data_IF_745078316683
#
_entry.id   IF_745078316683
#
_cell.length_a   1.000
_cell.length_b   1.000
_cell.length_c   1.000
_cell.angle_alpha   90.00
_cell.angle_beta   90.00
_cell.angle_gamma   90.00
#
_symmetry.space_group_name_H-M   'P 1'
#
loop_
_entity.id
_entity.type
_entity.pdbx_description
1 polymer ?
#
# COMPACT_ATOMS: atom_id res chain seq x y z
N UNK A 1 25.45 20.52 11.20
CA UNK A 1 26.91 20.61 10.70
C UNK A 1 27.68 20.61 11.92
N UNK A 2 29.03 20.03 12.16
CA UNK A 2 29.74 19.58 12.77
C UNK A 2 31.04 21.05 12.62
N UNK A 3 31.74 21.66 13.82
CA UNK A 3 32.64 22.61 13.30
C UNK A 3 33.56 22.37 12.41
N UNK A 4 34.21 22.68 11.24
CA UNK A 4 34.88 22.62 10.30
C UNK A 4 34.75 21.84 9.73
N UNK A 5 33.48 20.83 9.47
CA UNK A 5 33.09 20.38 8.35
C UNK A 5 32.02 21.46 7.13
N UNK A 6 32.79 20.73 5.74
CA UNK A 6 31.87 21.64 4.57
C UNK A 6 30.90 20.32 4.32
N UNK A 7 29.78 21.19 4.38
CA UNK A 7 28.67 20.14 3.57
C UNK A 7 27.42 21.07 2.40
N UNK A 8 27.64 20.43 1.26
CA UNK A 8 27.10 21.31 -0.06
C UNK A 8 25.49 20.54 0.15
N UNK A 9 25.01 20.00 1.23
CA UNK A 9 23.85 19.88 1.53
C UNK A 9 23.28 20.29 2.90
N UNK A 10 22.24 20.63 2.81
CA UNK A 10 21.00 20.85 4.40
C UNK A 10 19.69 20.63 4.32
N UNK A 11 20.00 19.44 5.78
CA UNK A 11 19.06 18.83 5.45
C UNK A 11 17.84 20.12 6.27
N UNK A 12 16.75 20.22 5.38
CA UNK A 12 15.38 21.00 5.41
C UNK A 12 14.33 20.08 6.67
N UNK A 13 13.33 20.61 7.71
CA UNK A 13 12.78 19.76 8.19
C UNK A 13 11.20 20.12 7.51
N UNK A 14 11.01 20.62 6.32
CA UNK A 14 9.87 20.85 5.67
C UNK A 14 9.77 19.93 4.85
N UNK A 15 8.22 20.07 4.33
CA UNK A 15 7.86 18.93 3.59
C UNK A 15 7.65 19.43 1.99
N UNK A 16 8.17 18.59 1.06
CA UNK A 16 7.99 19.18 0.03
C UNK A 16 6.83 18.35 -0.98
N UNK A 17 6.23 18.84 -2.13
CA UNK A 17 5.47 18.19 -2.84
C UNK A 17 5.95 18.27 -3.67
N UNK A 18 6.21 17.19 -4.81
CA UNK A 18 7.09 16.79 -6.11
C UNK A 18 5.73 16.62 -7.10
N UNK A 19 5.67 17.05 -8.05
CA UNK A 19 4.77 17.05 -9.22
C UNK A 19 5.31 16.90 -10.60
N UNK A 20 5.23 15.64 -10.79
CA UNK A 20 5.98 15.63 -12.18
C UNK A 20 5.05 15.15 -13.36
N UNK A 21 4.74 16.53 -14.16
CA UNK A 21 4.13 16.03 -15.60
C UNK A 21 5.08 15.61 -16.95
N UNK A 22 4.76 14.60 -17.16
CA UNK A 22 5.26 13.43 -18.88
C UNK A 22 4.21 14.10 -19.49
N UNK A 23 4.64 13.73 -20.80
CA UNK A 23 4.23 13.98 -21.94
C UNK A 23 4.66 14.36 -22.98
N UNK A 24 4.32 13.97 -24.17
CA UNK A 24 5.38 14.05 -25.72
C UNK A 24 4.95 15.55 -26.02
N UNK A 25 6.05 16.22 -26.27
CA UNK A 25 6.35 17.33 -27.10
C UNK A 25 6.99 17.08 -28.40
N UNK A 26 6.68 17.65 -29.65
CA UNK A 26 7.55 17.54 -30.55
C UNK A 26 7.97 16.36 -30.93
N UNK A 27 7.31 14.89 -30.56
CA UNK A 27 8.17 13.67 -30.64
C UNK A 27 8.99 13.19 -29.84
N UNK A 28 9.16 14.05 -28.73
CA UNK A 28 10.02 13.48 -27.43
C UNK A 28 9.32 13.70 -26.31
N UNK A 29 9.42 12.57 -25.14
CA UNK A 29 9.26 12.30 -23.82
C UNK A 29 10.19 13.52 -23.32
N UNK A 30 9.06 14.90 -22.66
CA UNK A 30 9.35 15.71 -21.49
C UNK A 30 8.83 15.34 -20.26
N UNK A 31 9.55 15.56 -19.04
CA UNK A 31 9.30 16.07 -17.98
C UNK A 31 9.24 17.44 -17.38
N UNK A 32 8.43 18.16 -16.95
CA UNK A 32 8.06 18.97 -16.23
C UNK A 32 8.12 18.77 -14.34
N UNK A 33 8.53 19.83 -13.68
CA UNK A 33 8.72 19.55 -12.38
C UNK A 33 8.28 20.57 -11.50
N UNK A 34 7.47 20.20 -11.18
CA UNK A 34 6.53 21.42 -10.05
C UNK A 34 6.29 21.40 -8.56
N UNK A 35 7.25 21.94 -7.95
CA UNK A 35 8.04 21.78 -6.21
C UNK A 35 7.11 22.71 -5.40
N UNK A 36 6.32 22.50 -4.74
CA UNK A 36 5.58 23.44 -3.49
C UNK A 36 6.17 22.63 -1.58
N UNK A 37 6.74 23.92 -0.91
CA UNK A 37 7.56 23.41 0.55
C UNK A 37 5.54 23.68 1.25
N UNK A 38 5.13 22.56 1.40
CA UNK A 38 4.21 22.51 2.42
C UNK A 38 4.47 22.20 4.08
N UNK A 39 3.49 23.12 4.77
CA UNK A 39 3.52 23.01 6.35
C UNK A 39 2.49 22.37 6.76
N UNK A 40 2.47 21.01 6.50
CA UNK A 40 0.81 20.30 6.64
C UNK A 40 0.73 20.20 8.52
N UNK A 41 -0.06 20.03 9.02
CA UNK A 41 -0.81 20.03 10.23
C UNK A 41 -2.36 19.42 10.43
N UNK A 42 -2.71 18.33 11.42
CA UNK A 42 -3.68 17.70 12.06
C UNK A 42 -4.68 18.74 12.57
N UNK A 43 -4.17 20.16 13.50
CA UNK A 43 -4.73 21.05 13.75
C UNK A 43 -5.20 22.51 13.16
N UNK A 44 -4.33 22.51 12.12
CA UNK A 44 -4.17 23.72 11.39
C UNK A 44 -5.09 23.49 9.61
N UNK A 45 -5.71 24.69 9.49
CA UNK A 45 -6.29 24.85 8.12
C UNK A 45 -5.59 24.69 7.46
N UNK A 46 -5.24 23.02 6.50
CA UNK A 46 -4.19 23.12 5.89
C UNK A 46 -4.98 23.29 4.31
N UNK A 47 -4.66 24.34 3.33
CA UNK A 47 -4.71 24.83 2.22
C UNK A 47 -3.26 25.09 1.20
N UNK A 48 -3.75 24.55 -0.17
CA UNK A 48 -2.23 24.58 -0.98
C UNK A 48 -3.18 24.43 -2.51
N UNK A 49 -2.70 25.24 -3.24
CA UNK A 49 -2.80 24.49 -4.45
C UNK A 49 -1.52 24.75 -5.28
N UNK A 50 -0.98 23.63 -6.57
CA UNK A 50 0.08 23.58 -7.51
C UNK A 50 -0.72 23.79 -8.75
N UNK A 51 -0.80 24.28 -9.74
CA UNK A 51 -0.90 24.53 -10.90
C UNK A 51 0.02 25.26 -11.97
N UNK A 52 0.07 24.62 -13.43
CA UNK A 52 1.26 24.47 -14.35
C UNK A 52 0.43 23.97 -15.63
N UNK A 53 1.31 23.87 -16.37
CA UNK A 53 0.97 23.51 -17.80
C UNK A 53 1.93 22.55 -18.37
N UNK A 54 1.59 21.32 -19.23
CA UNK A 54 2.15 21.28 -19.49
C UNK A 54 2.07 21.13 -21.30
N UNK A 55 2.93 21.67 -21.94
CA UNK A 55 2.69 22.64 -23.26
C UNK A 55 1.66 23.68 -23.27
N UNK A 56 0.38 23.52 -23.85
CA UNK A 56 -0.86 23.95 -23.43
C UNK A 56 -2.07 23.62 -22.67
N UNK A 57 -1.54 22.07 -21.64
CA UNK A 57 -2.60 21.60 -21.43
C UNK A 57 -2.28 22.12 -20.38
N UNK A 58 -3.35 22.68 -19.14
CA UNK A 58 -3.53 22.87 -17.78
C UNK A 58 -3.78 22.08 -17.16
N UNK A 59 -3.04 22.28 -15.47
CA UNK A 59 -3.32 20.71 -14.68
C UNK A 59 -3.70 22.15 -13.11
N UNK A 60 -4.25 21.30 -12.37
CA UNK A 60 -4.32 21.83 -11.08
C UNK A 60 -3.78 20.77 -10.10
N UNK A 61 -2.93 20.59 -8.79
CA UNK A 61 -3.41 20.35 -7.82
C UNK A 61 -3.80 20.65 -6.92
N UNK A 62 -4.83 20.71 -6.36
CA UNK A 62 -5.58 20.65 -5.15
C UNK A 62 -5.50 20.69 -4.13
N UNK A 63 -5.24 20.56 -2.63
CA UNK A 63 -5.26 20.12 -1.18
C UNK A 63 -6.41 19.74 -1.14
N UNK A 64 -6.82 18.42 -0.58
CA UNK A 64 -8.48 17.94 0.14
C UNK A 64 -8.02 17.71 1.51
N UNK A 65 -7.24 16.66 1.91
CA UNK A 65 -7.40 16.20 2.96
C UNK A 65 -6.00 15.84 3.66
N UNK A 66 -5.88 16.26 5.17
CA UNK A 66 -4.86 15.22 5.32
C UNK A 66 -4.61 14.72 6.88
N UNK A 67 -4.35 13.24 7.02
CA UNK A 67 -4.15 12.29 8.19
C UNK A 67 -2.94 12.30 8.28
N UNK A 68 -2.69 12.51 10.13
CA UNK A 68 -1.32 12.26 10.26
C UNK A 68 -1.61 11.06 11.09
N UNK A 69 -0.68 9.73 11.28
CA UNK A 69 -0.72 8.96 11.82
C UNK A 69 -1.50 7.68 10.82
N UNK A 70 -1.63 8.34 9.89
CA UNK A 70 -2.26 6.99 8.91
C UNK A 70 -2.58 6.03 9.05
N UNK A 71 -3.59 4.87 9.06
CA UNK A 71 -3.37 3.53 8.25
C UNK A 71 -4.90 3.20 6.98
N UNK A 72 -3.93 2.48 6.03
CA UNK A 72 -5.29 1.66 5.14
C UNK A 72 -6.19 0.99 5.84
N UNK A 73 -7.25 0.78 5.30
CA UNK A 73 -8.41 0.50 5.24
C UNK A 73 -9.02 -0.06 4.55
N UNK A 74 -9.85 -1.21 4.23
CA UNK A 74 -11.06 -1.23 3.19
C UNK A 74 -12.30 -0.48 3.99
N UNK A 75 -12.84 0.22 2.97
CA UNK A 75 -14.32 0.43 3.14
C UNK A 75 -15.15 -0.31 2.42
N UNK A 76 -15.75 -1.25 2.78
CA UNK A 76 -16.87 -2.52 2.15
C UNK A 76 -17.91 -1.76 1.61
N UNK A 77 -17.83 -2.03 -0.20
CA UNK A 77 -18.38 -0.97 -1.11
C UNK A 77 -18.56 -2.35 -2.35
N UNK A 78 -20.28 -2.83 -2.29
CA UNK A 78 -20.14 -3.94 -3.12
C UNK A 78 -19.93 -3.33 -4.95
N UNK A 79 -19.80 -2.33 -5.34
CA UNK A 79 -18.95 -2.01 -6.88
C UNK A 79 -18.22 -2.17 -6.57
N UNK A 80 -16.78 -2.33 -5.20
CA UNK A 80 -15.54 -2.27 -5.45
C UNK A 80 -14.85 -3.38 -5.91
N UNK A 81 -13.50 -3.52 -5.32
CA UNK A 81 -12.45 -4.41 -5.96
C UNK A 81 -12.56 -5.50 -4.45
N UNK A 82 -12.20 -6.73 -4.88
CA UNK A 82 -12.08 -7.51 -3.60
C UNK A 82 -10.64 -7.19 -3.08
N UNK A 83 -10.15 -7.39 -1.88
CA UNK A 83 -9.30 -7.54 -0.69
C UNK A 83 -9.15 -8.27 0.03
N UNK A 84 -8.10 -8.79 -0.01
CA UNK A 84 -7.62 -10.32 1.68
C UNK A 84 -6.65 -9.60 2.29
N UNK A 85 -7.20 -9.49 3.29
CA UNK A 85 -6.08 -9.04 5.17
C UNK A 85 -5.43 -9.45 4.61
N UNK A 86 -3.85 -9.39 4.71
CA UNK A 86 -2.39 -10.17 5.08
C UNK A 86 -2.11 -9.70 6.41
N UNK A 87 -2.28 -10.71 7.27
CA UNK A 87 -1.00 -9.79 8.49
C UNK A 87 0.52 -10.68 8.18
N UNK A 88 1.12 -9.61 8.34
CA UNK A 88 2.81 -10.06 8.75
C UNK A 88 3.35 -10.04 9.91
N UNK A 89 4.05 -11.24 10.59
CA UNK A 89 4.32 -10.95 11.67
C UNK A 89 5.65 -11.11 11.77
N UNK A 90 6.93 -10.10 12.06
CA UNK A 90 7.82 -10.07 11.78
C UNK A 90 8.51 -9.57 13.06
N UNK A 91 10.23 -9.27 12.78
CA UNK A 91 11.15 -8.79 13.95
C UNK A 91 10.47 -6.97 13.85
N UNK A 92 10.13 -6.19 13.03
CA UNK A 92 9.45 -5.47 13.44
C UNK A 92 8.30 -4.86 13.90
N UNK A 93 7.11 -6.04 14.38
CA UNK A 93 6.07 -6.28 15.20
C UNK A 93 5.08 -6.91 13.56
N UNK A 94 3.83 -6.27 13.89
CA UNK A 94 2.64 -6.91 12.85
C UNK A 94 2.26 -5.81 11.69
N UNK A 95 2.59 -6.20 10.40
CA UNK A 95 2.39 -5.11 9.33
C UNK A 95 0.70 -6.07 8.60
N UNK A 96 0.00 -5.01 8.44
CA UNK A 96 -1.01 -5.41 7.66
C UNK A 96 -0.83 -4.93 5.96
N UNK A 97 -1.26 -5.99 5.37
CA UNK A 97 -1.16 -5.49 4.26
C UNK A 97 -2.53 -6.38 3.47
N UNK A 98 -2.84 -5.65 2.18
CA UNK A 98 -4.13 -5.72 1.46
C UNK A 98 -3.96 -6.30 0.18
N UNK A 99 -3.84 -7.58 0.13
CA UNK A 99 -4.36 -7.93 -1.39
C UNK A 99 -5.02 -8.07 -2.17
N UNK A 100 -4.72 -7.44 -3.21
CA UNK A 100 -6.03 -7.15 -4.61
C UNK A 100 -5.96 -7.54 -5.62
N UNK A 101 -7.52 -7.95 -5.79
CA UNK A 101 -8.00 -9.04 -6.65
C UNK A 101 -7.00 -9.07 -8.23
N UNK A 102 -7.05 -9.65 -8.72
CA UNK A 102 -6.32 -9.83 -9.91
C UNK A 102 -4.58 -9.02 -10.08
N UNK A 103 -3.80 -9.15 -8.88
CA UNK A 103 -2.54 -8.60 -8.44
C UNK A 103 -1.70 -9.49 -7.91
N UNK A 104 -0.61 -8.68 -8.62
CA UNK A 104 0.87 -9.53 -7.76
C UNK A 104 0.77 -8.05 -7.17
N UNK A 105 1.74 -8.64 -5.37
CA UNK A 105 1.97 -7.42 -4.75
C UNK A 105 3.61 -8.46 -4.49
N UNK A 106 4.55 -7.24 -4.16
CA UNK A 106 5.57 -7.53 -3.09
C UNK A 106 6.16 -7.36 -2.11
N UNK A 107 5.92 -8.25 -0.89
CA UNK A 107 5.79 -8.44 0.27
C UNK A 107 7.25 -9.13 0.76
N UNK A 108 8.07 -7.69 1.30
CA UNK A 108 9.78 -8.06 2.25
C UNK A 108 10.48 -9.28 1.06
N UNK A 109 9.92 -8.87 -0.08
CA UNK A 109 10.95 -9.90 -1.53
C UNK A 109 10.29 -11.02 -1.67
N UNK A 110 9.06 -11.52 -1.44
CA UNK A 110 7.91 -12.80 -1.42
C UNK A 110 6.92 -12.13 -2.17
N UNK A 111 6.47 -12.96 -3.46
CA UNK A 111 5.60 -12.34 -4.37
C UNK A 111 4.05 -12.87 -3.76
N UNK A 112 3.11 -12.17 -3.43
CA UNK A 112 1.98 -12.81 -3.25
C UNK A 112 1.08 -12.30 -4.52
N UNK A 113 -0.20 -13.60 -4.72
CA UNK A 113 -0.84 -13.18 -5.95
C UNK A 113 -2.34 -13.84 -5.15
N UNK A 114 -3.54 -12.65 -5.81
CA UNK A 114 -4.77 -12.51 -5.14
C UNK A 114 -5.29 -13.08 -6.59
N UNK A 115 -6.14 -14.35 -6.86
CA UNK A 115 -6.87 -14.19 -7.87
C UNK A 115 -6.04 -14.42 -9.64
N UNK A 116 -4.40 -14.60 -9.37
CA UNK A 116 -3.56 -14.61 -10.34
C UNK A 116 -2.74 -15.37 -10.44
N UNK A 117 -2.79 -16.43 -11.00
CA UNK A 117 -1.89 -17.59 -10.86
C UNK A 117 -0.62 -17.32 -11.62
N UNK A 118 0.63 -16.82 -10.56
CA UNK A 118 1.39 -16.48 -10.61
C UNK A 118 2.88 -17.58 -10.42
N UNK A 119 3.67 -17.80 -11.54
CA UNK A 119 5.01 -18.71 -11.32
C UNK A 119 6.10 -17.50 -10.32
N UNK A 120 6.34 -18.38 -8.92
CA UNK A 120 7.19 -17.99 -7.92
C UNK A 120 6.47 -17.17 -6.70
N UNK A 121 5.21 -17.18 -6.74
CA UNK A 121 4.27 -16.09 -6.19
C UNK A 121 3.97 -17.34 -4.98
N UNK A 122 3.59 -16.85 -3.76
CA UNK A 122 2.60 -17.39 -2.90
C UNK A 122 0.69 -17.41 -3.45
N UNK A 123 0.20 -18.22 -4.34
CA UNK A 123 -1.32 -18.05 -5.38
C UNK A 123 -2.03 -18.05 -4.06
N UNK A 124 -2.87 -17.24 -3.59
CA UNK A 124 -3.94 -17.36 -3.49
C UNK A 124 -5.20 -17.34 -4.30
N UNK A 125 -6.25 -18.17 -4.02
CA UNK A 125 -7.50 -18.59 -5.12
C UNK A 125 -8.82 -18.63 -4.06
N UNK A 126 -9.68 -17.54 -4.74
CA UNK A 126 -11.41 -17.44 -4.39
C UNK A 126 -12.07 -18.38 -4.89
N UNK A 127 -12.70 -18.65 -4.54
CA UNK A 127 -13.98 -19.59 -5.35
C UNK A 127 -15.21 -19.42 -4.57
N UNK A 128 -15.67 -18.56 -4.46
CA UNK A 128 -17.53 -18.44 -3.28
C UNK A 128 -16.47 -18.06 -2.16
N UNK A 129 -16.91 -19.22 -1.38
CA UNK A 129 -16.39 -18.85 0.34
C UNK A 129 -14.97 -19.87 0.47
N UNK A 130 -14.92 -20.76 -0.62
CA UNK A 130 -13.94 -21.54 -0.51
C UNK A 130 -12.52 -20.61 -0.84
N UNK A 131 -11.48 -20.86 -0.04
CA UNK A 131 -9.80 -20.16 -0.43
C UNK A 131 -8.78 -21.73 -0.42
N UNK A 132 -8.39 -21.15 -1.14
CA UNK A 132 -7.16 -22.22 -2.10
C UNK A 132 -5.34 -21.46 -1.41
N UNK A 133 -4.33 -22.25 -1.16
CA UNK A 133 -3.05 -21.56 -1.07
C UNK A 133 -2.55 -22.46 -1.95
N UNK A 134 -1.32 -21.84 -2.93
CA UNK A 134 -0.45 -22.60 -3.35
C UNK A 134 0.48 -21.89 -3.70
N UNK A 135 2.11 -22.49 -3.10
CA UNK A 135 3.50 -21.59 -2.57
C UNK A 135 4.69 -22.54 -3.34
N UNK A 136 5.35 -22.05 -3.66
CA UNK A 136 6.88 -22.16 -3.87
C UNK A 136 8.20 -22.43 -2.95
N UNK A 137 7.49 -22.59 -1.52
CA UNK A 137 8.19 -22.94 -0.78
C UNK A 137 7.30 -24.10 0.06
N UNK A 138 8.25 -24.87 1.29
CA UNK A 138 7.84 -25.21 2.01
C UNK A 138 7.59 -24.91 3.21
N UNK A 139 6.76 -25.24 4.25
CA UNK A 139 6.09 -24.41 5.19
C UNK A 139 5.03 -25.36 6.58
N UNK A 140 4.82 -24.54 7.18
CA UNK A 140 3.72 -25.25 8.44
C UNK A 140 3.22 -24.12 8.63
N UNK A 141 1.69 -24.66 9.01
CA UNK A 141 0.91 -23.63 9.59
C UNK A 141 0.26 -24.17 11.23
N UNK A 142 -0.16 -23.17 11.68
CA UNK A 142 -0.78 -23.83 13.40
C UNK A 142 -2.76 -22.12 13.18
N UNK A 143 -3.28 -23.17 13.21
CA UNK A 143 -4.66 -22.91 13.92
C UNK A 143 -5.03 -22.01 14.88
N UNK A 144 -5.00 -20.81 15.24
CA UNK A 144 -4.91 -20.29 16.05
C UNK A 144 -5.95 -20.66 17.34
N UNK A 145 -6.69 -21.79 17.21
CA UNK A 145 -7.89 -21.40 17.88
C UNK A 145 -8.02 -22.74 18.68
N UNK A 146 -7.36 -23.85 18.09
CA UNK A 146 -7.22 -25.15 19.30
C UNK A 146 -5.53 -26.06 19.08
N UNK A 147 -4.33 -24.73 18.17
CA UNK A 147 -3.07 -25.22 18.11
C UNK A 147 -2.99 -26.33 17.14
N UNK A 148 -3.89 -26.80 16.50
CA UNK A 148 -4.01 -27.47 15.34
C UNK A 148 -2.82 -27.49 14.40
N UNK A 149 -1.85 -28.11 14.00
CA UNK A 149 -0.74 -27.92 12.94
C UNK A 149 -0.92 -28.47 11.97
N UNK A 150 -0.62 -28.13 10.71
CA UNK A 150 -0.26 -28.70 9.45
C UNK A 150 0.74 -28.08 8.49
N UNK A 151 0.77 -29.03 7.36
CA UNK A 151 1.90 -28.85 6.77
C UNK A 151 1.18 -28.33 5.41
N UNK A 152 2.80 -27.28 5.16
CA UNK A 152 2.08 -26.13 3.25
C UNK A 152 3.04 -27.19 2.33
N UNK A 153 2.84 -27.65 1.26
CA UNK A 153 3.59 -28.50 0.73
C UNK A 153 3.69 -27.70 -0.14
N UNK A 154 4.91 -27.58 -0.91
CA UNK A 154 5.35 -26.74 -2.04
C UNK A 154 4.99 -27.41 -3.44
N UNK A 155 4.15 -26.46 -4.26
CA UNK A 155 3.53 -26.37 -5.51
C UNK A 155 2.30 -27.17 -5.75
N UNK A 156 2.14 -27.41 -4.48
CA UNK A 156 0.42 -28.15 -4.22
C UNK A 156 -0.82 -26.81 -4.07
N UNK A 157 -1.87 -27.54 -4.52
CA UNK A 157 -2.94 -26.37 -4.05
C UNK A 157 -3.46 -26.85 -3.04
N UNK A 158 -3.96 -26.57 -2.36
CA UNK A 158 -4.38 -26.63 -0.87
C UNK A 158 -5.24 -25.55 -0.04
N UNK A 159 -6.30 -26.18 1.13
CA UNK A 159 -7.23 -25.39 1.48
C UNK A 159 -6.18 -24.40 2.36
N UNK A 160 -6.64 -23.06 1.84
CA UNK A 160 -6.04 -22.01 3.19
C UNK A 160 -7.02 -22.30 4.18
N UNK A 161 -6.32 -22.13 5.26
CA UNK A 161 -7.13 -21.92 6.99
C UNK A 161 -6.69 -20.66 7.17
N UNK A 162 -7.73 -19.69 7.34
CA UNK A 162 -8.33 -18.59 7.93
C UNK A 162 -7.81 -18.65 9.63
N UNK A 163 -7.29 -17.92 10.08
CA UNK A 163 -7.14 -17.61 11.34
C UNK A 163 -6.09 -18.20 12.08
N UNK A 164 -5.19 -18.77 10.85
CA UNK A 164 -4.17 -19.63 10.82
C UNK A 164 -2.51 -18.50 10.46
N UNK A 165 -1.68 -19.05 11.46
CA UNK A 165 -0.29 -18.56 11.59
C UNK A 165 0.37 -19.41 10.43
N UNK A 166 0.85 -19.17 9.04
CA UNK A 166 1.20 -19.79 8.37
C UNK A 166 2.75 -19.05 8.49
N UNK A 167 3.67 -19.91 8.42
CA UNK A 167 5.47 -20.23 8.59
C UNK A 167 6.09 -20.59 7.05
N UNK A 168 6.29 -19.83 6.06
CA UNK A 168 6.40 -20.29 5.05
C UNK A 168 7.61 -19.59 4.15
N UNK A 169 8.98 -20.45 3.78
CA UNK A 169 9.94 -19.92 3.53
C UNK A 169 10.27 -18.97 4.94
N UNK A 170 10.83 -17.87 4.93
CA UNK A 170 11.07 -16.71 6.09
C UNK A 170 10.03 -15.93 6.45
N UNK A 171 8.95 -16.02 5.63
CA UNK A 171 7.74 -14.98 6.19
C UNK A 171 7.01 -16.12 6.96
N UNK A 172 6.31 -15.21 8.16
CA UNK A 172 5.24 -15.88 8.96
C UNK A 172 3.58 -14.58 8.69
N UNK A 173 2.76 -15.24 8.56
CA UNK A 173 1.62 -14.66 7.86
C UNK A 173 0.46 -15.36 8.71
N UNK A 174 -0.74 -14.35 8.70
CA UNK A 174 -1.88 -14.97 8.84
C UNK A 174 -2.99 -14.34 8.02
N UNK A 175 -4.14 -14.97 7.70
CA UNK A 175 -5.67 -14.44 7.04
C UNK A 175 -6.38 -14.38 8.15
N UNK A 176 -6.24 -13.05 8.62
CA UNK A 176 -7.22 -13.26 9.58
C UNK A 176 -9.05 -13.05 9.32
N UNK A 177 -9.40 -12.35 8.32
CA UNK A 177 -10.41 -12.36 7.67
C UNK A 177 -10.94 -12.65 6.24
N UNK A 178 -12.21 -13.27 6.18
CA UNK A 178 -12.40 -13.44 4.76
C UNK A 178 -12.15 -12.12 3.71
N UNK A 179 -11.97 -12.10 2.38
CA UNK A 179 -11.82 -11.19 1.48
C UNK A 179 -13.04 -10.41 1.59
N UNK A 180 -13.04 -8.79 1.22
CA UNK A 180 -14.39 -8.17 1.41
C UNK A 180 -13.64 -6.95 0.08
N UNK A 181 -14.81 -7.05 -0.71
CA UNK A 181 -15.31 -5.90 -1.62
C UNK A 181 -15.51 -4.95 -0.86
N UNK A 182 -14.69 -3.53 -1.22
CA UNK A 182 -14.41 -2.57 -1.04
C UNK A 182 -13.53 -1.59 -2.01
N UNK A 183 -13.38 -0.13 -1.37
CA UNK A 183 -12.45 0.50 -1.71
C UNK A 183 -11.55 1.13 -0.73
N UNK A 184 -10.14 1.04 -0.73
CA UNK A 184 -9.06 1.31 0.15
C UNK A 184 -9.14 3.15 0.85
N UNK A 185 -8.93 3.49 1.99
CA UNK A 185 -9.74 4.65 2.16
C UNK A 185 -8.41 4.52 3.62
N UNK A 186 -7.89 5.86 3.82
CA UNK A 186 -7.30 6.00 5.04
C UNK A 186 -8.21 6.85 6.15
N UNK A 187 -7.34 5.89 7.46
CA UNK A 187 -8.33 6.42 8.89
C UNK A 187 -6.85 6.57 9.62
N UNK A 188 -7.08 7.78 11.26
CA UNK A 188 -6.32 8.30 11.60
C UNK A 188 -5.99 6.93 12.54
N UNK A 189 -4.76 6.30 12.89
CA UNK A 189 -4.28 5.39 13.71
C UNK A 189 -4.13 5.92 14.81
N UNK A 190 -5.08 5.60 15.93
CA UNK A 190 -4.81 5.84 17.30
C UNK A 190 -3.78 5.43 18.27
N UNK A 191 -2.60 4.30 17.68
CA UNK A 191 -1.69 3.70 17.92
C UNK A 191 -0.85 4.45 17.78
N UNK A 192 -0.35 5.32 18.67
CA UNK A 192 0.65 6.28 18.93
C UNK A 192 2.00 5.78 19.52
N UNK A 193 1.81 4.35 19.44
CA UNK A 193 3.20 3.37 20.04
C UNK A 193 3.84 2.64 19.09
N UNK A 194 3.10 2.77 17.71
CA UNK A 194 3.29 2.02 16.72
C UNK A 194 4.58 2.67 16.12
N UNK A 195 5.66 2.00 15.93
CA UNK A 195 7.22 2.51 15.24
C UNK A 195 7.05 3.03 13.99
N UNK A 196 5.91 2.66 13.06
CA UNK A 196 5.73 3.53 11.55
C UNK A 196 4.48 4.44 12.25
N UNK A 197 4.96 5.64 11.40
CA UNK A 197 3.75 6.78 11.24
C UNK A 197 3.79 6.97 9.96
N UNK A 198 2.98 7.00 9.25
CA UNK A 198 2.82 6.92 7.89
C UNK A 198 1.60 8.57 7.82
N UNK A 199 2.00 9.46 7.08
CA UNK A 199 0.74 10.56 6.94
C UNK A 199 0.26 10.36 5.79
N UNK A 200 -1.09 10.18 5.55
CA UNK A 200 -2.00 10.55 4.40
C UNK A 200 -1.80 11.71 3.75
N UNK A 201 -1.41 12.11 2.93
CA UNK A 201 -2.11 13.20 1.74
C UNK A 201 -3.09 12.98 0.92
N UNK A 202 -4.30 13.58 1.01
CA UNK A 202 -5.07 13.32 -0.20
C UNK A 202 -5.05 14.54 -0.77
N UNK A 203 -5.03 14.43 -2.63
CA UNK A 203 -5.38 15.76 -3.31
C UNK A 203 -5.83 15.42 -4.61
N UNK A 204 -6.63 16.38 -4.97
CA UNK A 204 -7.41 16.25 -6.13
C UNK A 204 -6.83 17.03 -7.52
N UNK A 205 -6.20 16.04 -8.46
CA UNK A 205 -5.79 16.21 -9.86
C UNK A 205 -6.93 16.62 -10.75
N UNK A 206 -6.54 18.15 -11.44
CA UNK A 206 -7.42 18.70 -12.34
C UNK A 206 -6.45 18.80 -13.47
N UNK A 207 -6.82 18.01 -14.83
CA UNK A 207 -6.24 18.27 -15.63
C UNK A 207 -7.48 17.21 -16.84
N UNK A 208 -7.07 18.12 -18.37
CA UNK A 208 -8.02 17.62 -19.71
C UNK A 208 -9.04 17.99 -19.20
N UNK A 209 -10.23 18.85 -18.62
CA UNK A 209 -11.16 18.89 -18.12
C UNK A 209 -11.82 17.65 -17.29
N UNK A 210 -10.70 17.06 -16.70
CA UNK A 210 -11.24 15.53 -15.88
C UNK A 210 -10.64 15.79 -14.45
N UNK A 211 -11.07 15.03 -13.23
CA UNK A 211 -11.00 15.34 -12.03
C UNK A 211 -10.78 13.87 -11.48
N UNK A 212 -9.53 13.94 -10.78
CA UNK A 212 -9.23 12.74 -10.11
C UNK A 212 -8.69 13.18 -8.73
N UNK A 213 -9.12 11.78 -7.85
CA UNK A 213 -8.37 11.87 -6.34
C UNK A 213 -7.46 10.64 -6.34
#
# INVERSE_FOLDING_TARGET
IREGATENQVYSDKTFLTVFADGEFKGEMKRRVFEKNLLLSPVANNDFSISGKFDETPFEVEYKDFIMGAKEVIKPDANGILYLKLVEAGEGGREEHFLKDGEVQNIHNVLFALNKPTEGAININTTGEAYTIQTPFEGDFMRMADKFKGKVTKDNVQPLMMRSLYSIGDIRIVFPDPAVKGVIAYESNNDYKAKTHEDALTVTLKAEGQEKE
#
